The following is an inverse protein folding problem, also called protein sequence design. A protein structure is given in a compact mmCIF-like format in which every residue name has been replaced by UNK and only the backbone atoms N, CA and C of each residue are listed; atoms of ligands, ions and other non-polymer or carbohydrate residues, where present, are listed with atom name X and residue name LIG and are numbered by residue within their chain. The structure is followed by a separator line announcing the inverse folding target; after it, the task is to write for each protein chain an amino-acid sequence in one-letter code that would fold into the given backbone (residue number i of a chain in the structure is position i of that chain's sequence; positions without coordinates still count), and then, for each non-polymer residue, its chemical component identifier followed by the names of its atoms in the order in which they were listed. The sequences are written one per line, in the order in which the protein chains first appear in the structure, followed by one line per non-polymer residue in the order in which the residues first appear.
data_IF_915867263725
#
_entry.id   IF_915867263725
#
_cell.length_a   1.000
_cell.length_b   1.000
_cell.length_c   1.000
_cell.angle_alpha   90.00
_cell.angle_beta   90.00
_cell.angle_gamma   90.00
#
_symmetry.space_group_name_H-M   'P 1'
#
loop_
_entity.id
_entity.type
_entity.pdbx_description
1 polymer ?
#
# COMPACT_ATOMS: atom_id res chain seq x y z
N UNK A 1 -46.46 -25.38 -22.19
CA UNK A 1 -46.39 -24.37 -21.00
C UNK A 1 -45.14 -23.89 -20.48
N UNK A 2 -44.53 -23.02 -21.34
CA UNK A 2 -43.87 -22.08 -21.33
C UNK A 2 -43.16 -21.14 -20.26
N UNK A 3 -43.28 -21.74 -19.16
CA UNK A 3 -42.55 -20.45 -17.96
C UNK A 3 -41.28 -19.44 -18.37
N UNK A 4 -41.70 -18.29 -19.10
CA UNK A 4 -40.98 -17.09 -19.14
C UNK A 4 -40.71 -16.41 -17.92
N UNK A 5 -39.15 -16.61 -17.60
CA UNK A 5 -38.45 -16.40 -16.60
C UNK A 5 -37.90 -14.36 -17.24
N UNK A 6 -38.50 -13.92 -16.50
CA UNK A 6 -38.40 -12.46 -17.15
C UNK A 6 -37.33 -12.07 -16.39
N UNK A 7 -36.29 -11.86 -17.11
CA UNK A 7 -34.84 -11.32 -16.70
C UNK A 7 -35.08 -9.69 -16.41
N UNK A 8 -35.01 -9.42 -15.28
CA UNK A 8 -35.36 -8.12 -14.77
C UNK A 8 -33.94 -7.84 -15.34
N UNK A 9 -33.99 -6.32 -16.54
CA UNK A 9 -33.48 -5.93 -17.49
C UNK A 9 -33.16 -4.41 -16.30
N UNK A 10 -32.22 -4.81 -15.66
CA UNK A 10 -31.75 -3.28 -14.69
C UNK A 10 -30.33 -3.26 -14.96
N UNK A 11 -30.42 -2.04 -15.93
CA UNK A 11 -29.03 -1.05 -16.37
C UNK A 11 -28.11 -1.91 -16.80
N UNK A 12 -28.11 -1.55 -18.57
CA UNK A 12 -26.83 -1.28 -19.33
C UNK A 12 -25.31 -0.43 -19.06
N UNK A 13 -25.75 0.16 -18.05
CA UNK A 13 -24.26 1.03 -17.77
C UNK A 13 -23.88 0.81 -16.79
N UNK A 14 -22.13 0.14 -16.93
CA UNK A 14 -21.71 -0.43 -15.73
C UNK A 14 -21.17 0.37 -14.86
N UNK A 15 -20.69 0.20 -13.66
CA UNK A 15 -20.55 0.82 -12.51
C UNK A 15 -19.63 1.86 -12.59
N UNK A 16 -20.33 3.05 -12.17
CA UNK A 16 -19.51 4.60 -12.66
C UNK A 16 -18.81 5.39 -11.53
N UNK A 17 -17.37 4.54 -11.95
CA UNK A 17 -16.74 5.25 -10.62
C UNK A 17 -16.13 6.65 -10.26
N UNK A 18 -16.12 7.62 -9.31
CA UNK A 18 -14.84 8.30 -9.22
C UNK A 18 -13.68 8.18 -8.38
N UNK A 19 -12.61 8.20 -8.63
CA UNK A 19 -11.63 7.80 -8.14
C UNK A 19 -10.73 9.14 -7.53
N UNK A 20 -10.70 9.14 -6.34
CA UNK A 20 -9.84 10.44 -5.49
C UNK A 20 -8.89 9.74 -4.72
N UNK A 21 -7.64 9.90 -5.48
CA UNK A 21 -6.04 9.82 -4.54
C UNK A 21 -5.37 11.27 -4.53
N UNK A 22 -4.47 11.11 -3.87
CA UNK A 22 -3.33 12.49 -3.50
C UNK A 22 -2.72 13.23 -4.93
N UNK A 23 -2.75 12.33 -5.73
CA UNK A 23 -1.45 12.72 -7.43
C UNK A 23 -2.13 11.36 -7.55
N UNK A 24 -1.42 11.60 -9.33
CA UNK A 24 -1.39 10.59 -10.06
C UNK A 24 -0.74 9.71 -9.80
N UNK A 25 -1.01 8.39 -10.06
CA UNK A 25 0.08 7.50 -9.41
C UNK A 25 1.12 6.83 -9.72
N UNK A 26 2.04 8.64 -10.36
CA UNK A 26 3.30 7.96 -11.39
C UNK A 26 4.35 8.75 -10.81
N UNK A 27 5.59 8.40 -10.71
CA UNK A 27 5.98 6.52 -11.22
C UNK A 27 5.51 5.55 -10.64
N UNK A 28 5.87 4.57 -10.85
CA UNK A 28 5.60 2.95 -9.80
C UNK A 28 6.80 3.11 -9.55
N UNK A 29 7.03 3.91 -8.15
CA UNK A 29 8.31 3.96 -7.56
C UNK A 29 8.09 3.68 -6.22
N UNK A 30 6.89 3.43 -5.45
CA UNK A 30 6.23 3.09 -4.96
C UNK A 30 5.03 2.17 -4.28
N UNK A 31 4.99 1.50 -3.27
CA UNK A 31 4.10 0.30 -2.70
C UNK A 31 2.60 1.12 -2.88
N UNK A 32 2.58 2.36 -2.85
CA UNK A 32 1.03 2.98 -2.98
C UNK A 32 0.57 3.20 -4.03
N UNK A 33 1.51 4.03 -4.49
CA UNK A 33 1.61 4.18 -7.01
C UNK A 33 0.87 2.83 -7.00
N UNK A 34 2.02 2.28 -6.96
CA UNK A 34 1.85 0.47 -7.75
C UNK A 34 0.59 -0.04 -7.28
N UNK A 35 0.12 -0.25 -6.05
CA UNK A 35 -0.95 -0.50 -5.62
C UNK A 35 -2.53 0.37 -6.13
N UNK A 36 -2.40 1.51 -6.01
CA UNK A 36 -3.76 2.62 -6.73
C UNK A 36 -3.53 2.62 -8.08
N UNK A 37 -2.97 2.32 -8.51
CA UNK A 37 -2.81 2.45 -10.36
C UNK A 37 -3.41 1.03 -10.83
N UNK A 38 -2.72 -0.09 -10.21
CA UNK A 38 -3.00 -1.44 -10.66
C UNK A 38 -4.73 -1.62 -10.01
N UNK A 39 -4.49 -1.44 -8.82
CA UNK A 39 -6.35 -1.59 -9.11
C UNK A 39 -7.36 -0.68 -9.62
N UNK A 40 -7.16 0.43 -9.47
CA UNK A 40 -8.06 1.56 -11.05
C UNK A 40 -8.34 0.78 -12.25
N UNK A 41 -6.68 0.06 -12.66
CA UNK A 41 -7.21 -0.67 -13.68
C UNK A 41 -7.46 -2.04 -13.44
N UNK A 42 -7.44 -2.43 -12.57
CA UNK A 42 -8.18 -4.27 -12.33
C UNK A 42 -9.86 -3.98 -12.02
N UNK A 43 -9.95 -2.37 -11.79
CA UNK A 43 -11.78 -1.92 -11.37
C UNK A 43 -12.28 -1.87 -12.91
N UNK A 44 -11.58 -1.04 -13.75
CA UNK A 44 -12.06 -0.97 -15.55
C UNK A 44 -11.94 -2.41 -16.07
N UNK A 45 -11.15 -3.31 -15.95
CA UNK A 45 -11.33 -4.40 -16.37
C UNK A 45 -12.22 -5.04 -16.08
N UNK A 46 -12.50 -5.25 -14.48
CA UNK A 46 -13.47 -5.56 -13.81
C UNK A 46 -15.12 -5.20 -14.11
N UNK A 47 -15.23 -4.05 -15.69
CA UNK A 47 -16.31 -3.53 -16.04
C UNK A 47 -16.93 -1.95 -15.05
N UNK A 48 -16.21 -1.15 -14.33
CA UNK A 48 -16.35 0.21 -14.51
C UNK A 48 -15.81 0.49 -15.47
N UNK A 49 -16.62 1.63 -15.44
CA UNK A 49 -16.13 3.74 -15.79
C UNK A 49 -15.50 4.29 -14.42
N UNK A 50 -13.99 4.10 -14.57
CA UNK A 50 -13.35 5.59 -13.89
C UNK A 50 -12.90 6.43 -14.16
N UNK A 51 -13.61 7.46 -13.38
CA UNK A 51 -12.50 8.77 -13.80
C UNK A 51 -12.36 9.35 -12.41
N UNK A 52 -10.49 9.07 -12.52
CA UNK A 52 -9.36 9.31 -11.67
C UNK A 52 -9.25 10.67 -11.61
N UNK A 53 -9.52 11.22 -10.15
CA UNK A 53 -8.85 12.88 -10.01
C UNK A 53 -7.89 12.73 -9.28
N UNK A 54 -6.61 13.29 -9.58
CA UNK A 54 -5.19 13.67 -8.67
C UNK A 54 -4.58 14.86 -9.18
N UNK A 55 -4.12 15.56 -8.01
CA UNK A 55 -2.77 16.81 -8.68
C UNK A 55 -1.96 15.96 -9.91
N UNK A 56 -1.44 16.70 -10.56
CA UNK A 56 -0.41 15.64 -11.22
C UNK A 56 1.25 15.49 -10.56
N UNK A 57 1.61 14.71 -11.09
CA UNK A 57 2.64 14.12 -10.40
C UNK A 57 3.92 15.01 -10.35
N UNK A 58 4.75 15.94 -9.43
CA UNK A 58 6.09 16.31 -9.38
C UNK A 58 6.91 15.40 -9.77
N UNK A 59 6.87 14.32 -9.82
CA UNK A 59 7.83 13.80 -9.79
C UNK A 59 8.27 12.97 -11.14
N UNK A 60 6.92 13.26 -11.84
CA UNK A 60 6.94 12.87 -13.24
C UNK A 60 5.85 13.51 -14.09
N UNK A 61 6.46 14.81 -14.36
CA UNK A 61 5.70 16.10 -14.97
C UNK A 61 5.38 15.94 -16.38
N UNK A 62 5.83 14.67 -17.19
CA UNK A 62 6.52 15.18 -18.40
C UNK A 62 5.15 13.47 -18.68
N UNK A 63 5.02 12.49 -18.19
CA UNK A 63 4.33 11.38 -17.74
C UNK A 63 2.73 11.49 -18.26
N UNK A 64 2.57 11.22 -19.33
CA UNK A 64 1.04 11.03 -19.34
C UNK A 64 0.44 9.88 -18.79
N UNK A 65 -0.77 10.04 -18.35
CA UNK A 65 -1.21 8.85 -17.59
C UNK A 65 -1.72 8.04 -18.84
N UNK A 66 -2.33 8.49 -19.46
CA UNK A 66 -2.68 7.44 -21.06
C UNK A 66 -1.53 6.70 -21.29
N UNK A 67 -0.74 7.33 -21.26
CA UNK A 67 0.58 6.18 -21.72
C UNK A 67 1.09 5.05 -21.24
N UNK A 68 0.69 5.47 -19.76
CA UNK A 68 1.57 4.57 -18.91
C UNK A 68 0.60 2.82 -18.51
N UNK A 69 -0.69 3.47 -18.99
CA UNK A 69 -1.55 2.67 -18.45
C UNK A 69 -2.73 2.10 -19.94
N UNK A 70 -2.65 0.58 -20.07
CA UNK A 70 -3.25 0.04 -21.08
C UNK A 70 -5.20 0.15 -21.15
N UNK A 71 -5.44 1.01 -19.81
CA UNK A 71 -6.83 1.38 -19.50
C UNK A 71 -7.77 2.25 -20.02
N UNK A 72 -9.03 2.10 -20.57
CA UNK A 72 -10.20 2.91 -20.43
C UNK A 72 -10.45 3.95 -19.45
N UNK A 73 -9.39 4.57 -18.75
CA UNK A 73 -9.46 5.28 -17.10
C UNK A 73 -9.38 6.53 -17.89
N UNK A 74 -10.41 7.40 -17.47
CA UNK A 74 -10.74 9.19 -18.02
C UNK A 74 -9.95 9.66 -16.38
N UNK A 75 -8.79 10.68 -17.31
CA UNK A 75 -8.08 11.09 -16.01
C UNK A 75 -7.96 12.62 -16.31
N UNK A 76 -9.18 12.73 -14.98
CA UNK A 76 -9.00 14.19 -14.25
C UNK A 76 -7.85 14.66 -13.83
N UNK A 77 -7.11 15.20 -14.60
CA UNK A 77 -5.53 15.67 -13.75
C UNK A 77 -5.65 17.40 -13.35
N UNK A 78 -5.25 17.32 -12.11
CA UNK A 78 -5.78 18.62 -11.16
C UNK A 78 -4.31 19.57 -11.43
N UNK A 79 -4.64 20.65 -12.25
CA UNK A 79 -3.20 21.22 -12.20
C UNK A 79 -3.08 22.30 -10.83
N UNK A 80 -2.13 21.88 -10.57
CA UNK A 80 -1.23 22.69 -9.02
C UNK A 80 0.16 22.31 -8.59
N UNK A 81 0.49 22.11 -6.89
CA UNK A 81 1.37 21.87 -6.49
C UNK A 81 0.47 21.69 -5.25
N UNK A 82 0.79 20.46 -4.31
CA UNK A 82 0.36 20.48 -3.03
C UNK A 82 0.81 21.86 -2.18
N UNK A 83 0.10 21.73 -0.99
CA UNK A 83 0.17 22.91 -0.12
C UNK A 83 1.67 23.19 0.15
N UNK A 84 2.10 24.19 0.63
CA UNK A 84 3.35 23.95 1.33
C UNK A 84 3.49 23.57 2.75
N UNK A 85 4.54 22.75 3.09
CA UNK A 85 4.62 21.91 4.16
C UNK A 85 4.18 22.99 5.49
N UNK A 86 4.80 24.05 5.76
CA UNK A 86 4.66 25.29 6.71
C UNK A 86 3.01 25.53 6.75
N UNK A 87 2.03 25.62 5.86
CA UNK A 87 0.92 26.06 5.51
C UNK A 87 0.04 24.82 6.31
N UNK A 88 0.50 23.42 5.82
CA UNK A 88 -0.22 21.76 6.01
C UNK A 88 0.06 21.75 7.38
N UNK A 89 1.12 22.37 8.17
CA UNK A 89 1.06 22.31 9.72
C UNK A 89 0.43 23.04 10.41
N UNK A 90 0.15 24.28 10.31
CA UNK A 90 -0.61 24.93 10.50
C UNK A 90 -2.76 24.64 10.89
N UNK A 91 -3.04 23.45 9.65
CA UNK A 91 -3.73 23.03 9.23
C UNK A 91 -4.37 22.27 10.82
N UNK A 92 -5.88 22.26 11.10
CA UNK A 92 -6.23 20.85 11.56
C UNK A 92 -6.09 19.92 10.87
N UNK A 93 -6.34 19.43 9.88
CA UNK A 93 -5.64 18.27 9.38
C UNK A 93 -4.94 17.65 9.06
N UNK A 94 -4.83 16.56 8.84
CA UNK A 94 -3.19 15.91 9.09
C UNK A 94 -2.63 16.18 8.02
N UNK A 95 -1.29 16.20 8.53
CA UNK A 95 -0.26 16.84 7.18
C UNK A 95 -0.38 16.65 6.10
N UNK A 96 -0.61 14.98 5.64
CA UNK A 96 -0.56 14.58 3.75
C UNK A 96 -2.09 15.36 3.50
N UNK A 97 -3.05 15.19 4.33
CA UNK A 97 -4.56 15.95 3.76
C UNK A 97 -4.45 17.16 3.38
N UNK A 98 -3.27 18.04 4.40
CA UNK A 98 -3.37 19.09 4.20
C UNK A 98 -2.68 19.76 2.97
N UNK A 99 -2.10 19.15 2.85
CA UNK A 99 -1.04 19.16 1.90
C UNK A 99 -1.71 19.35 0.56
N UNK A 100 -2.32 18.00 0.46
CA UNK A 100 -3.39 17.30 -0.72
C UNK A 100 -4.52 18.39 -1.30
N UNK A 101 -5.25 18.60 -0.10
CA UNK A 101 -6.35 19.19 0.24
C UNK A 101 -6.48 20.90 -0.45
N UNK A 102 -6.03 21.09 -1.63
CA UNK A 102 -5.86 22.17 -2.24
C UNK A 102 -7.30 22.85 -2.76
N UNK A 103 -7.16 24.38 -2.56
CA UNK A 103 -8.32 25.03 -3.19
C UNK A 103 -8.85 24.64 -4.54
N UNK A 104 -7.51 24.40 -5.03
CA UNK A 104 -7.99 23.65 -6.37
C UNK A 104 -8.84 22.56 -7.03
N UNK A 105 -7.83 21.72 -6.37
CA UNK A 105 -8.66 20.23 -6.31
C UNK A 105 -10.05 19.77 -5.60
N UNK A 106 -10.79 20.99 -4.77
CA UNK A 106 -11.88 21.17 -3.81
C UNK A 106 -12.84 21.96 -4.82
N UNK A 107 -12.36 22.66 -5.32
CA UNK A 107 -12.87 23.55 -6.72
C UNK A 107 -13.08 22.55 -7.85
N UNK A 108 -11.98 21.77 -8.32
CA UNK A 108 -12.63 20.59 -9.53
C UNK A 108 -13.21 19.56 -8.76
N UNK A 109 -13.40 19.19 -7.79
CA UNK A 109 -14.11 18.17 -7.35
C UNK A 109 -15.37 18.41 -7.08
N UNK A 110 -15.84 19.95 -6.89
CA UNK A 110 -16.96 19.95 -6.89
C UNK A 110 -17.57 20.29 -8.37
N UNK A 111 -17.24 20.98 -9.32
CA UNK A 111 -16.95 21.05 -11.04
C UNK A 111 -17.74 19.41 -10.95
N UNK A 112 -16.74 18.51 -10.92
CA UNK A 112 -17.42 17.18 -11.59
C UNK A 112 -18.51 16.71 -10.73
N UNK A 113 -18.91 16.78 -9.47
CA UNK A 113 -19.92 16.49 -9.10
C UNK A 113 -20.99 17.04 -8.93
N UNK A 114 -21.02 18.17 -9.59
CA UNK A 114 -21.94 18.74 -10.10
C UNK A 114 -22.48 18.69 -11.99
N UNK A 115 -21.15 18.21 -12.74
CA UNK A 115 -21.43 17.88 -13.66
C UNK A 115 -22.13 16.25 -13.99
N UNK A 116 -22.02 15.08 -13.32
CA UNK A 116 -22.00 14.07 -13.71
C UNK A 116 -22.64 13.38 -12.10
N UNK A 117 -23.22 12.25 -12.43
CA UNK A 117 -23.46 10.91 -11.01
C UNK A 117 -22.78 10.29 -11.92
N UNK A 118 -22.43 9.74 -10.23
CA UNK A 118 -21.22 8.56 -9.71
C UNK A 118 -22.36 7.40 -9.04
N UNK A 119 -22.20 6.37 -9.12
CA UNK A 119 -22.42 5.20 -8.42
C UNK A 119 -21.83 5.12 -7.24
N UNK A 120 -20.00 5.30 -7.23
CA UNK A 120 -19.46 5.01 -6.03
C UNK A 120 -18.36 6.21 -6.10
N UNK A 121 -17.86 7.18 -5.08
CA UNK A 121 -16.70 8.01 -4.58
C UNK A 121 -16.07 7.02 -4.30
N UNK A 122 -14.43 6.74 -4.38
CA UNK A 122 -13.20 5.91 -4.16
C UNK A 122 -11.91 7.18 -3.25
N UNK A 123 -11.99 6.91 -2.08
CA UNK A 123 -11.39 7.81 -1.11
C UNK A 123 -9.99 7.36 -1.09
N UNK A 124 -9.15 7.01 -1.96
CA UNK A 124 -7.71 6.49 -1.66
C UNK A 124 -7.01 7.05 -0.69
N UNK A 125 -6.54 6.55 0.46
CA UNK A 125 -5.83 6.81 1.12
C UNK A 125 -6.36 7.73 2.37
N UNK A 126 -6.29 7.70 3.52
CA UNK A 126 -6.73 8.90 4.66
C UNK A 126 -6.90 10.36 4.55
N UNK A 127 -5.71 10.43 3.44
CA UNK A 127 -5.65 12.05 2.83
C UNK A 127 -6.87 12.75 2.29
N UNK A 128 -7.43 11.78 1.33
CA UNK A 128 -8.88 12.37 1.45
C UNK A 128 -9.75 12.72 2.20
N UNK A 129 -9.47 12.27 3.31
CA UNK A 129 -10.79 13.04 4.34
C UNK A 129 -11.49 14.68 4.24
N UNK A 130 -10.24 15.01 3.63
CA UNK A 130 -11.02 16.58 3.31
C UNK A 130 -12.45 16.52 2.37
N UNK A 131 -12.69 15.50 1.81
CA UNK A 131 -13.50 14.93 0.45
C UNK A 131 -14.91 15.11 1.05
N UNK A 132 -15.01 14.30 2.06
CA UNK A 132 -16.02 13.61 2.34
C UNK A 132 -17.18 14.57 2.58
N UNK A 133 -16.62 15.60 3.45
CA UNK A 133 -18.00 16.66 3.82
C UNK A 133 -18.65 17.90 2.40
N UNK A 134 -17.34 17.63 1.57
CA UNK A 134 -17.69 18.21 0.18
C UNK A 134 -18.42 17.41 -0.86
N UNK A 135 -18.48 15.72 -0.76
CA UNK A 135 -19.02 15.16 -1.35
C UNK A 135 -20.57 15.25 -0.93
N UNK A 136 -20.22 14.85 0.28
CA UNK A 136 -21.96 15.53 1.32
C UNK A 136 -23.08 16.60 0.45
N UNK A 137 -21.97 17.81 0.55
CA UNK A 137 -22.89 18.93 0.28
C UNK A 137 -23.32 18.96 -1.07
N UNK A 138 -22.46 18.36 -1.82
CA UNK A 138 -22.56 18.78 -3.18
C UNK A 138 -23.68 17.72 -4.25
N UNK A 139 -23.77 16.49 -3.39
CA UNK A 139 -24.39 15.69 -3.97
C UNK A 139 -25.84 15.99 -4.41
N UNK A 140 -26.27 15.91 -5.83
CA UNK A 140 -27.40 15.72 -6.18
C UNK A 140 -28.78 15.01 -6.22
N UNK A 141 -29.81 15.79 -5.87
CA UNK A 141 -31.00 15.35 -5.79
C UNK A 141 -31.78 14.34 -5.20
N UNK A 142 -30.82 14.12 -3.62
CA UNK A 142 -30.67 12.69 -3.00
C UNK A 142 -30.31 11.38 -2.98
N UNK A 143 -29.68 11.80 -4.62
CA UNK A 143 -28.91 10.10 -5.08
C UNK A 143 -27.49 10.34 -4.49
N UNK A 144 -27.25 9.90 -3.08
CA UNK A 144 -26.12 9.59 -2.66
C UNK A 144 -25.36 8.53 -3.26
N UNK A 145 -24.22 9.02 -3.98
CA UNK A 145 -23.04 7.59 -4.06
C UNK A 145 -22.94 6.76 -2.98
N UNK A 146 -22.36 5.81 -3.24
CA UNK A 146 -21.48 4.89 -2.25
C UNK A 146 -20.07 5.68 -1.83
N UNK A 147 -19.62 5.60 -0.94
CA UNK A 147 -17.94 6.30 -0.61
C UNK A 147 -17.64 5.06 -0.06
N UNK A 148 -16.53 4.63 -0.92
CA UNK A 148 -15.42 3.62 -0.91
C UNK A 148 -14.07 4.21 -0.50
N UNK A 149 -13.64 3.72 1.14
CA UNK A 149 -12.53 3.88 1.51
C UNK A 149 -11.59 2.70 1.47
N UNK A 150 -10.56 3.24 0.81
CA UNK A 150 -9.26 2.24 0.65
C UNK A 150 -8.20 2.75 1.67
N UNK A 151 -8.18 2.36 2.38
CA UNK A 151 -6.94 2.21 3.64
C UNK A 151 -5.82 1.19 3.46
N UNK A 152 -4.73 2.17 3.01
CA UNK A 152 -3.59 1.36 2.72
C UNK A 152 -3.20 1.04 3.97
N UNK A 153 -3.21 1.04 5.19
CA UNK A 153 -2.81 0.75 6.46
C UNK A 153 -4.20 1.38 7.66
N UNK A 154 -3.79 1.17 9.24
CA UNK A 154 -4.42 1.80 10.16
C UNK A 154 -3.51 2.98 10.71
N UNK A 155 -4.23 3.89 9.92
CA UNK A 155 -2.83 4.84 10.21
C UNK A 155 -2.57 5.94 11.28
N UNK A 156 -3.74 5.94 12.25
CA UNK A 156 -3.62 6.00 13.51
C UNK A 156 -2.28 5.24 13.86
N UNK A 157 -2.26 3.72 14.57
CA UNK A 157 -1.44 3.16 14.83
C UNK A 157 -0.30 3.37 14.14
N UNK A 158 -0.10 3.27 12.93
CA UNK A 158 1.20 3.92 12.36
C UNK A 158 1.98 5.16 12.53
N UNK A 159 1.02 6.10 12.43
CA UNK A 159 1.57 7.69 12.95
C UNK A 159 2.19 7.75 14.63
N UNK A 160 1.30 6.82 15.45
CA UNK A 160 1.91 6.45 17.16
C UNK A 160 3.01 6.13 17.07
N UNK A 161 3.68 4.77 15.85
CA UNK A 161 4.41 4.17 16.45
C UNK A 161 5.28 4.89 15.46
N UNK A 162 6.01 5.34 14.53
CA UNK A 162 6.62 6.18 14.01
C UNK A 162 6.77 7.19 14.83
N UNK A 163 5.88 7.98 15.29
CA UNK A 163 6.18 9.23 16.39
C UNK A 163 7.38 9.03 17.71
N UNK A 164 6.28 7.53 18.18
CA UNK A 164 7.24 7.22 19.29
C UNK A 164 8.79 6.66 18.85
N UNK A 165 8.96 5.76 17.62
CA UNK A 165 10.18 5.39 17.24
C UNK A 165 11.13 6.05 16.53
N UNK A 166 10.97 7.21 16.18
CA UNK A 166 11.42 8.61 15.44
C UNK A 166 12.76 8.86 16.64
N UNK A 167 14.39 9.06 16.40
CA UNK A 167 15.48 8.73 17.37
C UNK A 167 15.90 10.41 15.99
N UNK A 168 15.39 11.41 15.97
CA UNK A 168 16.11 12.38 15.93
C UNK A 168 15.65 13.59 16.62
N UNK A 169 15.50 15.02 15.74
CA UNK A 169 15.69 16.29 16.42
C UNK A 169 14.28 16.20 16.87
N UNK A 170 14.06 16.89 18.24
CA UNK A 170 13.00 17.23 19.06
C UNK A 170 11.55 17.74 18.92
N UNK A 171 12.15 18.79 18.01
CA UNK A 171 11.34 19.60 16.85
C UNK A 171 10.02 18.81 16.20
N UNK A 172 11.39 17.55 15.82
CA UNK A 172 10.85 16.57 14.38
C UNK A 172 9.33 15.96 14.72
N UNK A 173 10.13 15.48 16.08
CA UNK A 173 9.26 14.65 17.09
C UNK A 173 8.40 15.18 17.50
N UNK A 174 8.45 16.20 17.80
CA UNK A 174 6.63 16.70 18.35
C UNK A 174 5.80 17.23 17.45
N UNK A 175 6.35 17.36 16.03
CA UNK A 175 5.40 18.02 14.91
C UNK A 175 5.05 16.36 14.70
N UNK A 176 5.90 15.18 14.62
CA UNK A 176 5.42 13.43 14.33
C UNK A 176 4.01 13.47 14.99
N UNK A 177 4.18 13.44 16.57
CA UNK A 177 2.87 13.87 17.55
C UNK A 177 1.87 14.36 17.50
N UNK A 178 2.18 15.70 17.14
CA UNK A 178 1.29 16.78 16.96
C UNK A 178 0.31 16.09 15.54
N UNK A 179 1.15 15.39 14.24
CA UNK A 179 -0.06 14.87 13.01
C UNK A 179 -0.08 13.89 13.72
N UNK A 180 -0.11 12.79 13.91
CA UNK A 180 -0.51 11.31 14.82
C UNK A 180 -1.92 11.80 15.47
N UNK A 181 -1.54 12.68 16.76
CA UNK A 181 -3.30 13.52 17.35
C UNK A 181 -4.15 13.78 15.81
N UNK A 182 -4.12 14.41 14.93
CA UNK A 182 -4.64 15.03 13.61
C UNK A 182 -5.22 13.43 13.26
N UNK A 183 -4.21 13.04 12.94
CA UNK A 183 -4.57 11.66 11.95
C UNK A 183 -5.55 10.70 12.70
N UNK A 184 -5.45 10.32 14.11
CA UNK A 184 -6.43 9.86 15.25
C UNK A 184 -7.61 10.45 14.92
N UNK A 185 -7.95 11.70 15.15
CA UNK A 185 -8.89 12.51 14.74
C UNK A 185 -9.61 12.66 13.47
N UNK A 186 -8.70 12.60 12.56
CA UNK A 186 -9.39 11.96 11.23
C UNK A 186 -10.27 11.17 10.69
N UNK A 187 -9.08 10.34 11.52
CA UNK A 187 -9.63 8.45 10.34
C UNK A 187 -11.08 8.28 11.05
N UNK A 188 -11.05 7.90 12.26
CA UNK A 188 -12.64 8.10 12.44
C UNK A 188 -13.91 8.69 11.68
N UNK A 189 -13.67 9.73 11.29
CA UNK A 189 -14.55 10.73 10.18
C UNK A 189 -14.56 9.75 8.77
N UNK A 190 -13.30 9.71 8.49
CA UNK A 190 -13.24 9.09 7.78
C UNK A 190 -13.87 7.57 7.37
N UNK A 191 -13.33 6.95 8.43
CA UNK A 191 -14.06 5.45 8.24
C UNK A 191 -15.67 5.40 8.61
N UNK A 192 -16.18 6.54 9.25
CA UNK A 192 -18.02 6.81 9.90
C UNK A 192 -18.55 6.82 8.53
N UNK A 193 -17.79 8.06 7.63
CA UNK A 193 -18.38 8.25 6.70
C UNK A 193 -18.46 7.14 5.01
N UNK A 194 -17.75 6.39 5.23
CA UNK A 194 -17.42 5.20 4.21
C UNK A 194 -18.63 4.36 4.50
N UNK A 195 -19.07 3.84 3.32
CA UNK A 195 -20.33 2.80 3.34
C UNK A 195 -19.48 1.54 3.08
N UNK A 196 -18.26 1.75 2.52
CA UNK A 196 -17.32 0.37 2.15
C UNK A 196 -16.14 1.09 2.87
N UNK A 197 -15.39 -0.06 3.40
CA UNK A 197 -14.17 0.09 3.54
C UNK A 197 -12.94 -1.01 3.23
N UNK A 198 -11.86 -0.90 1.74
CA UNK A 198 -11.37 -1.89 1.50
C UNK A 198 -10.02 -1.64 2.13
N UNK A 199 -9.16 -2.85 3.00
CA UNK A 199 -8.08 -2.45 3.59
C UNK A 199 -6.77 -4.10 3.38
N UNK A 200 -5.70 -3.75 3.68
CA UNK A 200 -5.01 -4.66 3.19
C UNK A 200 -4.72 -5.64 3.96
N UNK A 201 -4.94 -5.60 5.23
CA UNK A 201 -5.33 -7.18 5.85
C UNK A 201 -6.54 -6.81 6.93
N UNK A 202 -7.13 -8.10 7.52
CA UNK A 202 -7.72 -8.36 8.62
C UNK A 202 -7.31 -7.38 9.75
N UNK A 203 -6.13 -7.55 10.04
CA UNK A 203 -5.91 -6.89 11.11
C UNK A 203 -6.41 -5.15 11.26
N UNK A 204 -6.35 -4.61 9.90
CA UNK A 204 -6.36 -3.37 10.04
C UNK A 204 -7.69 -3.02 10.11
N UNK A 205 -8.68 -4.12 9.34
CA UNK A 205 -10.27 -4.47 9.55
C UNK A 205 -10.64 -4.37 10.79
N UNK A 206 -9.90 -5.24 11.47
CA UNK A 206 -10.45 -5.49 13.18
C UNK A 206 -9.98 -4.04 14.05
N UNK A 207 -9.23 -3.10 13.40
CA UNK A 207 -9.00 -1.81 14.14
C UNK A 207 -10.06 -0.87 13.66
N UNK A 208 -10.80 -0.88 12.44
CA UNK A 208 -11.47 0.00 11.97
C UNK A 208 -13.09 -0.13 12.07
N UNK A 209 -13.35 -1.50 12.55
CA UNK A 209 -14.24 -2.24 12.66
C UNK A 209 -15.15 -1.34 14.11
N UNK A 210 -14.53 -1.13 15.37
CA UNK A 210 -15.14 -0.03 16.08
C UNK A 210 -15.55 1.07 15.84
N UNK A 211 -14.23 1.63 14.94
CA UNK A 211 -15.09 2.85 14.66
C UNK A 211 -16.12 3.15 13.62
N UNK A 212 -16.33 2.11 12.90
CA UNK A 212 -17.26 2.32 11.70
C UNK A 212 -18.05 1.02 11.90
N UNK A 213 -18.61 0.81 12.70
CA UNK A 213 -19.35 -0.80 12.56
C UNK A 213 -20.68 -0.78 11.45
N UNK A 214 -20.91 0.38 11.35
CA UNK A 214 -21.88 0.34 9.55
C UNK A 214 -21.30 0.12 8.41
N UNK A 215 -20.07 0.66 8.32
CA UNK A 215 -19.58 0.08 7.25
C UNK A 215 -19.05 -1.04 6.96
N UNK A 216 -19.05 -1.28 5.85
CA UNK A 216 -18.96 -2.77 5.25
C UNK A 216 -17.32 -2.91 5.23
N UNK A 217 -16.65 -4.09 5.57
CA UNK A 217 -15.17 -4.36 5.42
C UNK A 217 -15.07 -5.23 4.23
N UNK A 218 -13.81 -4.82 3.78
CA UNK A 218 -13.46 -5.80 2.29
C UNK A 218 -12.15 -6.02 3.27
N UNK A 219 -11.45 -6.96 2.66
CA UNK A 219 -9.91 -7.39 2.92
C UNK A 219 -9.65 -7.50 1.41
N UNK A 220 -8.64 -6.53 1.12
CA UNK A 220 -8.18 -6.62 -0.41
C UNK A 220 -6.60 -6.59 -0.26
N UNK A 221 -6.29 -7.41 -0.03
CA UNK A 221 -4.46 -7.15 -0.16
C UNK A 221 -4.11 -7.09 -1.63
N UNK A 222 -2.79 -6.31 -1.60
CA UNK A 222 -1.62 -5.84 -2.83
C UNK A 222 -1.95 -7.69 -3.91
N UNK A 223 -1.77 -7.27 -5.20
CA UNK A 223 -1.58 -8.44 -6.02
C UNK A 223 -0.30 -7.97 -6.44
N UNK A 224 0.36 -9.14 -7.22
CA UNK A 224 1.82 -8.97 -7.73
C UNK A 224 1.69 -8.94 -8.97
N UNK A 225 2.45 -7.76 -9.74
CA UNK A 225 2.47 -7.02 -10.89
C UNK A 225 3.48 -7.60 -11.73
N UNK A 226 4.82 -8.13 -10.89
CA UNK A 226 6.35 -8.41 -11.77
C UNK A 226 6.05 -9.79 -12.51
N UNK A 227 7.17 -10.84 -13.19
CA UNK A 227 7.49 -11.84 -13.64
C UNK A 227 7.29 -13.20 -12.56
N UNK A 228 6.55 -13.91 -12.59
CA UNK A 228 7.34 -15.04 -11.43
C UNK A 228 7.72 -16.03 -12.54
N UNK A 229 8.86 -15.70 -11.28
CA UNK A 229 9.85 -17.14 -11.84
C UNK A 229 9.71 -18.49 -11.43
N UNK A 230 9.69 -19.41 -12.58
CA UNK A 230 8.76 -20.53 -12.36
C UNK A 230 10.07 -21.42 -11.57
N UNK A 231 11.17 -21.27 -12.08
CA UNK A 231 12.54 -21.94 -12.02
C UNK A 231 13.60 -21.45 -11.42
N UNK A 232 14.11 -21.60 -9.84
CA UNK A 232 15.16 -20.75 -9.63
C UNK A 232 15.42 -21.82 -8.52
N UNK A 233 17.27 -22.19 -8.47
CA UNK A 233 17.54 -22.95 -7.40
C UNK A 233 18.63 -22.36 -7.10
N UNK A 234 18.96 -22.71 -5.92
CA UNK A 234 20.19 -21.43 -4.65
C UNK A 234 21.18 -22.72 -5.05
N UNK A 235 22.26 -22.36 -5.12
CA UNK A 235 23.37 -23.03 -4.60
C UNK A 235 24.64 -22.73 -4.11
N UNK A 236 25.58 -23.73 -4.45
CA UNK A 236 27.06 -23.26 -3.37
C UNK A 236 27.33 -22.23 -3.63
N UNK A 237 27.04 -22.11 -4.84
CA UNK A 237 28.26 -20.93 -5.37
C UNK A 237 27.17 -19.52 -5.27
N UNK A 238 26.03 -19.45 -5.24
CA UNK A 238 25.35 -18.32 -4.98
C UNK A 238 25.81 -17.67 -4.03
N UNK A 239 26.33 -16.19 -3.82
CA UNK A 239 26.86 -15.66 -3.31
C UNK A 239 26.23 -15.84 -1.37
N UNK A 240 26.83 -15.49 -0.74
CA UNK A 240 26.55 -15.44 0.99
C UNK A 240 25.41 -14.12 1.15
N UNK A 241 25.04 -13.55 0.66
CA UNK A 241 24.25 -12.34 0.54
C UNK A 241 22.68 -12.24 0.83
N UNK A 242 22.29 -11.38 1.80
CA UNK A 242 21.12 -10.97 2.32
C UNK A 242 20.34 -9.88 1.05
N UNK A 243 19.43 -9.60 1.05
CA UNK A 243 18.84 -8.34 0.16
C UNK A 243 17.67 -7.34 1.56
N UNK A 244 17.64 -6.29 1.44
CA UNK A 244 16.34 -5.99 2.03
C UNK A 244 15.91 -5.10 1.06
N UNK A 245 14.65 -4.82 0.40
CA UNK A 245 14.33 -4.16 -0.42
C UNK A 245 13.25 -3.44 0.21
N UNK A 246 13.19 -1.38 -0.46
CA UNK A 246 12.47 -0.77 -0.18
C UNK A 246 12.61 0.63 -0.31
N UNK A 247 11.22 1.65 -0.34
CA UNK A 247 11.79 2.98 -0.57
C UNK A 247 12.12 3.62 0.71
N UNK A 248 12.82 4.09 0.85
CA UNK A 248 13.43 4.13 2.58
C UNK A 248 13.55 6.09 2.69
N UNK A 249 12.05 6.75 1.57
CA UNK A 249 11.84 7.83 1.55
C UNK A 249 10.58 8.04 2.60
N UNK A 250 10.38 7.08 3.17
CA UNK A 250 9.13 6.75 4.02
C UNK A 250 9.81 7.09 5.95
N UNK A 251 9.72 7.44 6.32
CA UNK A 251 9.76 7.59 7.61
C UNK A 251 10.05 6.40 8.74
N UNK A 252 9.09 5.65 8.91
CA UNK A 252 9.45 4.44 9.59
C UNK A 252 10.34 3.10 8.51
N UNK A 253 10.10 2.95 7.17
CA UNK A 253 11.08 2.83 7.09
C UNK A 253 12.76 2.89 7.45
N UNK A 254 12.67 4.05 7.21
CA UNK A 254 14.39 4.82 7.76
C UNK A 254 14.29 4.36 9.21
N UNK A 255 13.35 3.87 10.24
CA UNK A 255 13.83 3.90 11.39
C UNK A 255 13.69 2.02 11.80
N UNK A 256 12.96 1.41 10.70
CA UNK A 256 13.33 -0.06 10.26
C UNK A 256 14.63 -0.52 9.71
N UNK A 257 14.98 0.47 8.59
CA UNK A 257 16.29 0.44 8.38
C UNK A 257 16.81 0.62 9.27
N UNK A 258 17.67 1.53 9.79
CA UNK A 258 18.44 2.01 10.57
C UNK A 258 18.59 0.91 12.16
N UNK A 259 17.63 0.50 12.68
CA UNK A 259 17.99 -0.65 13.55
C UNK A 259 18.32 -1.80 13.28
N UNK A 260 17.59 -1.94 11.93
CA UNK A 260 18.46 -2.88 11.38
C UNK A 260 20.30 -3.23 11.28
N UNK A 261 20.49 -2.45 10.54
CA UNK A 261 21.84 -1.99 10.50
C UNK A 261 22.68 -1.65 11.52
N UNK A 262 22.05 -1.69 12.49
CA UNK A 262 22.53 -1.15 13.78
C UNK A 262 22.72 -2.45 14.72
N UNK A 263 21.63 -3.54 14.67
CA UNK A 263 22.01 -4.88 15.06
C UNK A 263 22.27 -5.41 14.33
N UNK A 264 22.35 -5.56 12.85
CA UNK A 264 22.73 -6.63 11.89
C UNK A 264 23.64 -6.65 11.34
N UNK A 265 24.52 -5.37 11.10
CA UNK A 265 25.89 -5.65 10.12
C UNK A 265 26.89 -5.97 11.24
N UNK A 266 27.10 -5.60 12.22
CA UNK A 266 28.72 -6.34 13.00
C UNK A 266 28.31 -7.77 13.66
N UNK A 267 27.32 -8.53 13.30
CA UNK A 267 26.75 -9.79 13.26
C UNK A 267 27.06 -10.41 11.75
N UNK A 268 26.77 -9.91 10.41
CA UNK A 268 26.69 -10.36 9.24
C UNK A 268 28.29 -10.16 8.57
N UNK A 269 28.74 -9.19 9.44
CA UNK A 269 30.20 -9.30 8.80
C UNK A 269 31.04 -10.29 9.90
N UNK A 270 31.23 -10.44 10.67
CA UNK A 270 31.70 -11.51 11.41
C UNK A 270 31.31 -12.46 10.86
N UNK A 271 30.42 -13.09 10.56
CA UNK A 271 30.24 -14.32 9.49
C UNK A 271 30.49 -14.35 7.83
N UNK A 272 31.16 -13.66 7.83
CA UNK A 272 30.99 -12.90 6.16
C UNK A 272 29.94 -12.91 5.25
N UNK A 273 28.88 -12.79 5.99
CA UNK A 273 27.63 -12.30 5.09
C UNK A 273 27.40 -11.18 4.75
N UNK A 274 27.15 -10.68 3.27
CA UNK A 274 26.54 -9.39 2.38
C UNK A 274 25.29 -9.05 3.08
N UNK A 275 25.16 -8.10 3.49
CA UNK A 275 23.70 -7.23 3.73
C UNK A 275 23.60 -5.95 1.99
N UNK A 276 22.41 -6.65 1.35
CA UNK A 276 22.36 -5.41 0.33
C UNK A 276 20.96 -4.40 0.55
N UNK A 277 21.16 -3.36 0.17
CA UNK A 277 20.00 -2.41 0.63
C UNK A 277 19.85 -1.83 -0.54
N UNK A 278 18.43 -2.05 -1.13
CA UNK A 278 18.06 -1.46 -3.00
C UNK A 278 16.83 -0.95 -2.12
N UNK A 279 16.85 0.48 -3.46
CA UNK A 279 16.01 1.35 -3.36
C UNK A 279 16.06 2.66 -2.93
N UNK A 280 15.47 3.32 -3.03
CA UNK A 280 15.64 4.80 -2.85
C UNK A 280 15.83 5.60 -1.58
N UNK A 281 16.18 5.64 -0.96
CA UNK A 281 17.00 5.94 0.36
C UNK A 281 17.54 7.77 0.53
N UNK A 282 17.52 8.39 1.52
CA UNK A 282 17.95 10.14 1.46
C UNK A 282 19.37 10.16 1.36
N UNK A 283 20.16 10.78 0.89
CA UNK A 283 21.17 10.91 0.89
C UNK A 283 22.11 10.96 2.45
N UNK A 284 21.63 11.79 3.01
CA UNK A 284 21.78 11.63 4.22
C UNK A 284 21.86 10.70 5.40
N UNK A 285 20.68 9.85 5.01
CA UNK A 285 20.46 8.44 5.63
C UNK A 285 21.66 7.68 5.75
N UNK A 286 22.10 7.52 3.90
CA UNK A 286 22.97 6.80 2.83
C UNK A 286 24.13 7.35 3.51
N UNK A 287 24.56 8.03 3.73
CA UNK A 287 26.04 8.68 3.76
C UNK A 287 26.46 8.28 5.42
N UNK A 288 25.34 8.82 6.22
CA UNK A 288 25.69 8.19 7.47
C UNK A 288 25.94 7.09 7.75
N UNK A 289 25.24 5.69 7.37
CA UNK A 289 25.07 4.47 7.06
C UNK A 289 26.21 4.02 6.72
N UNK A 290 26.71 4.53 5.28
CA UNK A 290 27.87 3.80 4.57
C UNK A 290 29.38 4.10 5.48
N UNK A 291 29.45 5.10 6.33
CA UNK A 291 30.42 5.64 7.11
C UNK A 291 30.96 4.50 8.16
N UNK A 292 29.90 3.74 8.42
CA UNK A 292 29.66 2.89 9.73
C UNK A 292 29.78 1.18 9.47
N UNK A 293 28.80 1.12 8.57
CA UNK A 293 28.33 -0.50 8.14
C UNK A 293 29.88 -0.86 7.96
N UNK A 294 29.97 -2.49 7.69
CA UNK A 294 31.20 -3.39 6.97
C UNK A 294 30.55 -4.60 6.39
N UNK A 295 29.70 -4.89 6.53
CA UNK A 295 28.92 -6.04 5.92
C UNK A 295 27.92 -5.40 4.86
N UNK A 296 27.70 -4.37 4.80
CA UNK A 296 26.34 -3.85 4.25
C UNK A 296 26.62 -2.71 2.74
N UNK A 297 25.71 -2.68 1.54
CA UNK A 297 26.60 -2.11 0.48
C UNK A 297 24.99 -1.47 0.20
N UNK A 298 24.54 -0.16 -0.41
CA UNK A 298 23.60 0.73 -0.60
C UNK A 298 23.59 0.97 -1.94
N UNK A 299 22.76 0.43 -2.97
CA UNK A 299 22.67 0.07 -4.25
C UNK A 299 21.88 0.79 -5.20
N UNK A 300 20.75 1.68 -3.97
CA UNK A 300 19.72 2.53 -4.73
C UNK A 300 18.92 2.10 -5.61
N UNK A 301 18.37 2.28 -6.80
CA UNK A 301 17.46 1.94 -7.23
C UNK A 301 18.17 1.36 -8.53
N UNK A 302 17.68 -0.17 -8.58
CA UNK A 302 17.98 -1.32 -9.56
C UNK A 302 16.79 -1.24 -10.63
N UNK A 303 17.55 -1.30 -11.71
CA UNK A 303 16.94 -1.41 -13.22
C UNK A 303 15.59 -3.05 -13.15
N UNK A 304 16.84 -4.15 -13.33
CA UNK A 304 15.70 -5.80 -12.52
C UNK A 304 15.99 -6.02 -11.55
N UNK A 305 15.33 -5.57 -10.57
CA UNK A 305 15.11 -6.51 -9.05
C UNK A 305 15.00 -7.60 -9.12
N UNK A 306 14.45 -8.80 -10.25
CA UNK A 306 14.71 -10.05 -10.27
C UNK A 306 15.95 -10.56 -10.36
N UNK A 307 16.36 -9.82 -11.08
CA UNK A 307 18.10 -10.21 -11.72
C UNK A 307 18.86 -10.34 -10.35
N UNK A 308 18.50 -8.93 -9.74
CA UNK A 308 19.54 -8.55 -8.97
C UNK A 308 19.62 -9.74 -7.22
N UNK A 309 18.01 -9.72 -7.25
CA UNK A 309 17.36 -10.89 -6.11
C UNK A 309 17.85 -12.37 -6.35
N UNK A 310 17.82 -12.54 -7.44
CA UNK A 310 18.51 -14.14 -8.36
C UNK A 310 20.00 -14.56 -7.40
N UNK A 311 20.99 -13.47 -7.31
CA UNK A 311 22.19 -13.76 -6.74
C UNK A 311 22.14 -13.14 -5.18
N UNK A 312 21.08 -13.43 -4.49
CA UNK A 312 20.98 -13.29 -3.09
C UNK A 312 20.25 -14.93 -2.47
N UNK A 313 20.79 -15.21 -1.08
CA UNK A 313 20.24 -16.50 -0.31
C UNK A 313 18.99 -16.67 -0.18
N UNK A 314 18.74 -15.03 0.47
CA UNK A 314 17.93 -14.59 1.46
C UNK A 314 17.34 -13.19 1.23
N UNK A 315 15.88 -12.86 1.65
CA UNK A 315 14.98 -11.57 1.73
C UNK A 315 14.89 -11.32 3.07
N UNK A 316 15.12 -9.91 3.63
CA UNK A 316 14.97 -9.71 4.81
C UNK A 316 13.40 -9.02 4.47
N UNK A 317 12.48 -8.92 5.66
CA UNK A 317 11.22 -8.22 6.49
C UNK A 317 11.43 -7.91 7.58
N UNK A 318 11.76 -6.51 7.34
CA UNK A 318 12.24 -6.02 8.73
C UNK A 318 11.84 -4.68 9.31
N UNK A 319 9.95 -4.96 9.03
CA UNK A 319 8.83 -3.79 9.20
C UNK A 319 8.47 -4.06 10.74
N UNK A 320 9.21 -3.59 11.66
CA UNK A 320 8.22 -3.59 13.18
C UNK A 320 7.33 -1.99 13.35
N UNK A 321 7.99 -1.51 12.77
CA UNK A 321 7.10 -0.01 12.28
C UNK A 321 6.24 0.18 11.36
N UNK A 322 5.52 0.60 11.16
CA UNK A 322 4.44 0.23 9.85
C UNK A 322 3.74 -0.35 9.68
N UNK A 323 2.05 -0.42 9.08
CA UNK A 323 1.22 -1.06 9.11
C UNK A 323 1.41 -1.89 7.90
N UNK A 324 0.10 -2.76 7.59
CA UNK A 324 -0.56 -2.70 6.15
C UNK A 324 0.22 -4.17 5.56
N UNK A 325 -0.31 -4.70 4.43
CA UNK A 325 1.06 -5.88 3.53
C UNK A 325 2.14 -5.20 3.17
N UNK A 326 3.17 -5.90 3.22
CA UNK A 326 4.42 -5.76 2.52
C UNK A 326 4.91 -6.05 1.13
N UNK A 327 4.41 -5.29 0.25
CA UNK A 327 4.84 -5.49 -0.95
C UNK A 327 6.08 -6.92 -1.40
N UNK A 328 7.08 -6.71 -0.72
CA UNK A 328 8.35 -7.01 -0.74
C UNK A 328 8.37 -8.77 -0.48
N UNK A 329 7.26 -9.05 0.08
CA UNK A 329 7.14 -10.02 0.44
C UNK A 329 6.73 -11.33 -0.80
N UNK A 330 5.81 -10.57 -1.54
CA UNK A 330 5.58 -10.93 -2.89
C UNK A 330 6.90 -10.91 -4.11
N UNK A 331 7.62 -9.75 -3.82
CA UNK A 331 8.94 -9.79 -4.65
C UNK A 331 9.49 -11.15 -4.41
N UNK A 332 9.75 -11.56 -2.96
CA UNK A 332 10.72 -12.30 -2.60
C UNK A 332 10.15 -13.95 -3.16
N UNK A 333 8.52 -13.88 -2.60
CA UNK A 333 8.29 -15.18 -3.04
C UNK A 333 8.08 -15.23 -4.67
N UNK A 334 7.48 -14.52 -5.48
CA UNK A 334 7.49 -14.43 -6.81
C UNK A 334 8.81 -14.58 -7.52
N UNK A 335 10.13 -14.00 -7.07
CA UNK A 335 11.93 -14.12 -7.30
C UNK A 335 12.04 -15.64 -6.51
N UNK A 336 11.00 -16.35 -6.05
CA UNK A 336 12.06 -17.42 -5.08
C UNK A 336 13.31 -17.51 -4.61
N UNK A 337 12.86 -16.75 -3.13
CA UNK A 337 13.66 -15.81 -2.41
C UNK A 337 13.42 -16.18 -0.65
N UNK A 338 14.22 -17.33 -0.51
CA UNK A 338 13.54 -17.59 0.81
C UNK A 338 13.51 -16.36 1.89
N UNK A 339 12.61 -16.12 2.85
CA UNK A 339 12.50 -15.09 3.78
C UNK A 339 12.87 -15.10 5.34
N UNK A 340 13.79 -14.16 5.41
CA UNK A 340 13.54 -14.06 6.81
C UNK A 340 13.03 -12.91 7.37
N UNK A 341 11.94 -12.67 8.53
CA UNK A 341 11.24 -11.71 8.65
C UNK A 341 11.26 -11.39 10.38
N UNK A 342 11.15 -10.37 10.84
CA UNK A 342 10.44 -9.63 11.94
C UNK A 342 9.34 -10.71 12.62
N UNK A 343 9.30 -10.92 13.69
CA UNK A 343 7.90 -11.20 14.17
C UNK A 343 6.81 -9.73 13.65
N UNK A 344 5.29 -10.55 13.28
CA UNK A 344 4.34 -9.37 12.94
C UNK A 344 4.89 -8.75 11.33
N UNK A 345 5.72 -9.16 10.98
CA UNK A 345 6.03 -8.01 9.79
C UNK A 345 5.09 -8.71 8.47
N UNK A 346 4.93 -10.42 8.86
CA UNK A 346 4.54 -11.21 7.62
C UNK A 346 2.95 -10.93 7.67
N UNK A 347 2.39 -10.02 8.55
CA UNK A 347 0.75 -9.72 8.25
C UNK A 347 0.40 -9.84 7.15
N UNK A 348 -1.26 -10.58 6.51
CA UNK A 348 -1.84 -10.84 5.71
C UNK A 348 -1.34 -11.28 4.76
N UNK A 349 0.33 -11.71 4.95
CA UNK A 349 0.19 -13.05 3.84
C UNK A 349 0.18 -14.24 4.32
N UNK A 350 -0.21 -15.16 3.42
CA UNK A 350 -0.83 -16.70 3.47
C UNK A 350 0.27 -17.51 3.98
N UNK A 351 1.72 -17.15 4.37
CA UNK A 351 2.41 -18.09 4.68
C UNK A 351 2.75 -18.52 6.14
N UNK A 352 3.34 -19.73 6.19
CA UNK A 352 3.61 -20.23 7.30
C UNK A 352 5.04 -19.95 8.05
N UNK A 353 4.70 -19.55 9.33
CA UNK A 353 6.16 -19.98 10.03
C UNK A 353 6.92 -21.09 9.74
N UNK A 354 8.16 -20.83 9.80
CA UNK A 354 9.04 -22.16 10.04
C UNK A 354 8.89 -23.32 8.91
N UNK A 355 7.74 -22.61 7.95
CA UNK A 355 7.50 -23.34 6.66
C UNK A 355 8.31 -22.77 5.56
N UNK A 356 7.51 -21.57 5.46
CA UNK A 356 7.88 -20.51 4.23
C UNK A 356 8.33 -19.54 4.49
N UNK A 357 8.77 -19.24 5.32
CA UNK A 357 9.97 -18.25 6.06
C UNK A 357 9.81 -18.75 7.43
N UNK A 358 11.49 -17.68 7.83
CA UNK A 358 12.24 -17.84 9.05
C UNK A 358 11.27 -17.05 9.89
N UNK A 359 10.86 -16.24 11.53
CA UNK A 359 10.27 -15.56 12.14
C UNK A 359 11.01 -15.15 13.12
N UNK A 360 11.74 -14.27 13.86
CA UNK A 360 12.66 -13.51 14.93
C UNK A 360 11.76 -12.45 15.40
N UNK A 361 12.14 -12.54 16.85
CA UNK A 361 11.64 -11.99 18.37
C UNK A 361 12.66 -10.21 17.79
N UNK A 362 13.57 -10.68 17.34
CA UNK A 362 14.44 -8.99 17.20
C UNK A 362 15.03 -8.77 16.16
N UNK A 363 15.98 -7.71 15.59
CA UNK A 363 16.87 -7.84 14.46
C UNK A 363 18.15 -8.81 14.58
N UNK A 364 18.67 -8.83 16.09
CA UNK A 364 19.65 -9.42 16.40
C UNK A 364 19.50 -10.68 16.53
N UNK A 365 18.20 -11.52 16.58
CA UNK A 365 18.12 -12.49 16.43
C UNK A 365 17.79 -12.67 14.90
N UNK A 366 17.05 -12.00 14.21
CA UNK A 366 17.06 -11.85 12.83
C UNK A 366 18.46 -12.62 12.29
N UNK A 367 19.58 -11.40 12.52
CA UNK A 367 20.98 -11.69 11.77
C UNK A 367 21.32 -13.12 12.32
N UNK A 368 21.26 -13.42 13.63
CA UNK A 368 21.97 -14.58 14.09
C UNK A 368 21.10 -15.67 13.22
N UNK A 369 19.75 -16.04 13.07
CA UNK A 369 18.86 -16.99 12.30
C UNK A 369 19.68 -16.65 11.03
N UNK A 370 19.68 -15.80 10.15
CA UNK A 370 20.28 -15.88 9.28
C UNK A 370 21.79 -16.59 8.95
N UNK A 371 22.72 -15.77 9.89
CA UNK A 371 23.72 -16.63 9.97
C UNK A 371 23.81 -18.29 10.34
N UNK A 372 22.70 -18.65 11.24
CA UNK A 372 22.65 -19.98 11.61
C UNK A 372 22.31 -20.88 9.78
N UNK A 373 21.22 -19.98 9.10
CA UNK A 373 20.68 -21.10 8.41
C UNK A 373 21.07 -20.45 6.52
N UNK A 374 22.13 -19.33 6.36
CA UNK A 374 22.44 -19.11 5.38
C UNK A 374 23.27 -20.16 4.17
N UNK A 375 23.96 -21.10 4.98
CA UNK A 375 24.71 -22.38 4.26
C UNK A 375 23.68 -23.76 4.02
N UNK A 376 22.42 -23.67 4.58
CA UNK A 376 21.49 -24.62 4.68
C UNK A 376 20.77 -24.57 3.17
N UNK A 377 21.33 -25.04 1.99
CA UNK A 377 21.19 -24.90 0.84
C UNK A 377 19.49 -25.16 0.66
N UNK A 378 19.70 -26.64 1.05
CA UNK A 378 18.16 -27.51 1.14
C UNK A 378 16.92 -26.57 2.26
N UNK A 379 17.22 -26.81 2.80
CA UNK A 379 16.42 -25.98 3.39
C UNK A 379 15.87 -24.72 2.71
N UNK A 380 16.81 -23.49 2.67
CA UNK A 380 16.22 -22.73 1.51
C UNK A 380 15.51 -22.79 0.22
N UNK A 381 16.24 -23.83 -0.42
CA UNK A 381 15.43 -23.91 -1.35
C UNK A 381 13.75 -24.66 -1.26
N UNK A 382 14.11 -25.77 -0.03
CA UNK A 382 12.54 -26.06 0.10
C UNK A 382 11.65 -24.94 0.69
N UNK A 383 12.02 -24.11 1.38
CA UNK A 383 11.14 -22.69 1.88
C UNK A 383 10.81 -21.75 0.73
N UNK A 384 11.66 -21.44 -0.29
CA UNK A 384 10.72 -20.99 -1.33
C UNK A 384 10.06 -21.59 -2.42
N UNK A 385 10.30 -22.48 -2.59
CA UNK A 385 9.13 -23.41 -3.24
C UNK A 385 8.41 -23.70 -2.62
N UNK A 386 7.97 -23.91 -1.07
CA UNK A 386 6.73 -24.16 -0.18
C UNK A 386 5.73 -22.75 -0.45
N UNK A 387 6.85 -21.30 -0.56
CA UNK A 387 5.98 -20.17 -0.02
C UNK A 387 5.40 -19.69 -1.49
N UNK A 388 6.29 -20.15 -2.79
CA UNK A 388 6.19 -20.11 -4.47
C UNK A 388 4.86 -20.99 -4.35
N UNK A 389 4.91 -22.00 -4.17
CA UNK A 389 3.37 -23.07 -4.19
C UNK A 389 2.18 -22.14 -3.39
N UNK A 390 2.27 -21.93 -2.52
CA UNK A 390 1.18 -21.15 -1.49
C UNK A 390 0.97 -20.18 -2.37
N UNK A 391 1.36 -19.36 -2.83
CA UNK A 391 1.14 -17.72 -3.47
C UNK A 391 0.99 -18.17 -4.69
N UNK A 392 1.08 -19.05 -5.77
CA UNK A 392 1.42 -18.98 -7.34
C UNK A 392 0.23 -18.91 -7.88
N UNK A 393 -1.66 -19.36 -7.17
CA UNK A 393 -2.51 -19.19 -7.61
C UNK A 393 -3.73 -18.22 -7.65
N UNK A 394 -2.08 -17.33 -6.76
CA UNK A 394 -3.27 -16.04 -5.86
C UNK A 394 -2.46 -14.71 -6.27
N UNK A 395 -2.92 -13.73 -5.67
CA UNK A 395 -2.48 -12.13 -6.12
C UNK A 395 -2.14 -11.77 -7.40
N UNK A 396 -3.76 -12.32 -8.27
CA UNK A 396 -3.89 -11.41 -9.39
C UNK A 396 -4.64 -9.64 -9.55
N UNK A 397 -4.20 -9.33 -9.96
CA UNK A 397 -5.24 -8.32 -10.24
C UNK A 397 -6.27 -7.88 -10.38
N UNK A 398 -6.46 -8.85 -11.88
CA UNK A 398 -7.92 -8.76 -12.08
C UNK A 398 -8.92 -9.63 -10.88
N UNK A 399 -8.62 -10.10 -9.95
CA UNK A 399 -8.88 -10.68 -8.88
C UNK A 399 -9.43 -9.93 -7.95
N UNK A 400 -8.56 -8.94 -7.51
CA UNK A 400 -8.96 -7.30 -6.77
C UNK A 400 -9.97 -6.65 -7.62
N UNK A 401 -9.89 -6.48 -8.71
CA UNK A 401 -10.63 -5.84 -9.34
C UNK A 401 -12.43 -6.25 -9.41
N UNK A 402 -12.66 -7.39 -10.02
CA UNK A 402 -13.48 -8.11 -9.52
C UNK A 402 -14.25 -8.02 -7.70
N UNK A 403 -13.12 -8.36 -7.32
CA UNK A 403 -13.78 -8.71 -5.56
C UNK A 403 -14.09 -6.97 -4.97
N UNK A 404 -13.50 -6.01 -5.56
CA UNK A 404 -13.91 -4.56 -5.32
C UNK A 404 -15.26 -4.32 -5.91
N UNK A 405 -15.39 -4.59 -7.14
CA UNK A 405 -16.43 -4.00 -7.96
C UNK A 405 -18.05 -4.72 -7.33
N UNK A 406 -17.38 -6.29 -7.03
CA UNK A 406 -18.82 -6.36 -6.78
C UNK A 406 -19.05 -5.59 -5.25
N UNK A 407 -18.06 -5.68 -4.21
CA UNK A 407 -18.29 -5.11 -3.43
C UNK A 407 -19.12 -3.90 -3.15
N UNK A 408 -18.35 -3.15 -4.16
CA UNK A 408 -19.34 -1.37 -4.36
C UNK A 408 -20.37 -1.85 -5.26
N UNK A 409 -20.83 -2.87 -5.67
CA UNK A 409 -22.13 -2.98 -6.35
C UNK A 409 -22.98 -3.04 -5.55
N UNK A 410 -22.84 -4.54 -4.40
CA UNK A 410 -23.56 -4.35 -3.09
C UNK A 410 -23.74 -3.62 -1.99
N UNK A 411 -22.47 -2.54 -2.21
CA UNK A 411 -23.20 -1.36 -1.13
C UNK A 411 -23.99 -0.42 -1.97
N UNK A 412 -23.81 -0.49 -3.22
CA UNK A 412 -25.09 0.58 -4.14
C UNK A 412 -26.75 0.28 -3.78
N UNK A 413 -26.41 -1.30 -3.78
CA UNK A 413 -27.63 -1.93 -3.81
C UNK A 413 -28.47 -1.84 -2.62
N UNK A 414 -27.40 -2.16 -1.59
CA UNK A 414 -27.89 -1.85 0.10
C UNK A 414 -28.09 -0.39 0.15
N UNK A 415 -27.66 0.34 -0.56
CA UNK A 415 -28.38 1.84 -0.24
C UNK A 415 -29.04 1.94 -0.99
N UNK A 416 -29.77 1.77 -2.15
CA UNK A 416 -30.91 1.65 -2.81
C UNK A 416 -31.86 1.09 -2.16
N UNK A 417 -31.93 0.12 -1.42
CA UNK A 417 -32.76 -0.63 -0.66
C UNK A 417 -33.56 0.25 0.47
N UNK A 418 -32.57 1.04 1.45
CA UNK A 418 -32.98 1.45 2.43
C UNK A 418 -33.33 2.87 2.13
N UNK A 419 -33.30 3.46 0.78
CA UNK A 419 -33.84 4.64 0.33
C UNK A 419 -35.52 3.91 0.25
N UNK A 420 -35.80 2.91 -0.54
CA UNK A 420 -37.18 2.69 -0.49
C UNK A 420 -37.87 1.26 0.36
N UNK A 421 -37.27 1.68 2.04
CA UNK A 421 -37.90 1.54 2.99
C UNK A 421 -38.75 2.61 3.73
N UNK A 422 -39.65 2.90 3.71
CA UNK A 422 -40.67 3.67 4.13
C UNK A 422 -40.28 3.61 6.13
N UNK A 423 -39.69 5.16 6.62
CA UNK A 423 -39.32 5.07 8.21
C UNK A 423 -40.64 5.55 8.44
#
# INVERSE_FOLDING_TARGET
MKSDLTADSSNPEGLRCLWLARAIPLPFNSGDNIYTAHLAQALVTAGASVTFMGLASSAAPSLRPAEAFESRIEWNIVPGRPNPTIIALASPLPLVAARFGTRNYAHHLKTILHSRDFDAVILDHYAMVWAIDLIHKNERNGARSVIAYIAHNFETQVSVDIARNFRGNLFRKAALHANARKIANAEPSLACGADLIAVHTAEDANHLEPLSPLSAKLVLPPAYHGPRVRDRRIVQATPRRVAVVGNYRWTAKQINLSACLEAADPILQKAGVGLDVVGDAPDSLRKAWEARVKATRFHGFVEDLGVFLAARRMGLVIEETGGGFKNKILEYVFNRVPIAAIKGSMTGSPLTQGVDYLSFESMQDLAQGVVAVIDDIERLNSMQQSAFEKCNTGFEWSDRGRTLHDAIWQAVDRKCAERKSPR
#
